data_IF_359865026574
#
_entry.id   IF_359865026574
#
_cell.length_a   1.000
_cell.length_b   1.000
_cell.length_c   1.000
_cell.angle_alpha   90.00
_cell.angle_beta   90.00
_cell.angle_gamma   90.00
#
_symmetry.space_group_name_H-M   'P 1'
#
loop_
_entity.id
_entity.type
_entity.pdbx_description
1 polymer ?
#
# COMPACT_ATOMS: atom_id res chain seq x y z
N UNK A 1 30.54 -4.51 10.90
CA UNK A 1 29.32 -4.17 11.92
C UNK A 1 28.32 -4.71 11.68
N UNK A 2 27.65 -5.60 12.54
CA UNK A 2 26.33 -5.97 12.02
C UNK A 2 25.50 -5.09 11.95
N UNK A 3 24.24 -5.45 10.87
CA UNK A 3 22.86 -4.67 10.64
C UNK A 3 22.51 -4.23 11.99
N UNK A 4 22.44 -2.90 12.51
CA UNK A 4 21.28 -2.16 13.30
C UNK A 4 20.27 -3.07 12.84
N UNK A 5 19.28 -3.28 14.24
CA UNK A 5 17.98 -4.01 13.92
C UNK A 5 17.28 -2.54 14.10
N UNK A 6 17.25 -1.94 12.78
CA UNK A 6 16.46 -1.05 12.56
C UNK A 6 15.28 -0.84 11.56
N UNK A 7 14.46 -1.82 11.36
CA UNK A 7 13.55 -1.81 11.29
C UNK A 7 13.00 -3.23 11.94
N UNK A 8 11.27 -3.36 11.99
CA UNK A 8 10.45 -4.75 12.48
C UNK A 8 10.40 -4.84 11.10
N UNK A 9 10.13 -6.21 10.07
CA UNK A 9 9.19 -6.59 9.22
C UNK A 9 8.30 -7.88 9.87
N UNK A 10 7.04 -7.10 9.70
CA UNK A 10 5.95 -8.02 10.42
C UNK A 10 5.33 -8.31 9.19
N UNK A 11 5.21 -9.85 8.67
CA UNK A 11 4.65 -10.34 7.95
C UNK A 11 2.76 -10.18 8.42
N UNK A 12 2.15 -10.64 7.01
CA UNK A 12 0.42 -10.39 7.55
C UNK A 12 0.31 -11.57 7.16
N UNK A 13 -1.19 -11.80 6.94
CA UNK A 13 -1.84 -13.51 6.57
C UNK A 13 -1.51 -13.39 5.07
N UNK A 14 -1.81 -12.16 4.62
CA UNK A 14 -0.99 -12.38 2.71
C UNK A 14 -0.02 -12.64 2.39
N UNK A 15 0.44 -13.61 1.63
CA UNK A 15 1.87 -13.69 1.44
C UNK A 15 2.67 -12.96 0.73
N UNK A 16 3.72 -11.94 1.37
CA UNK A 16 4.45 -11.19 0.47
C UNK A 16 4.57 -9.84 0.72
N UNK A 17 2.88 -9.63 1.81
CA UNK A 17 2.30 -8.56 2.31
C UNK A 17 2.85 -7.95 3.66
N UNK A 18 3.81 -7.38 3.92
CA UNK A 18 4.19 -6.35 5.20
C UNK A 18 4.05 -5.19 5.89
N UNK A 19 3.56 -5.16 6.88
CA UNK A 19 3.78 -4.58 8.10
C UNK A 19 5.44 -3.44 8.84
N UNK A 20 5.70 -2.65 7.95
CA UNK A 20 7.25 -2.29 8.42
C UNK A 20 7.05 -1.22 9.54
N UNK A 21 7.98 -1.46 10.84
CA UNK A 21 7.75 -0.61 11.74
C UNK A 21 9.48 0.31 12.35
N UNK A 22 9.72 1.41 11.53
CA UNK A 22 11.13 1.80 11.71
C UNK A 22 11.93 2.45 12.68
N UNK A 23 12.76 2.11 13.42
CA UNK A 23 13.46 2.81 14.25
C UNK A 23 13.56 3.88 14.47
N UNK A 24 12.74 5.05 15.36
CA UNK A 24 12.30 6.29 15.06
C UNK A 24 13.54 7.05 16.05
N UNK A 25 14.57 8.02 16.06
CA UNK A 25 15.24 8.09 16.90
C UNK A 25 15.07 9.98 16.98
N UNK A 26 14.16 10.19 18.02
CA UNK A 26 14.09 11.18 18.88
C UNK A 26 14.93 12.19 19.77
N UNK A 27 15.32 13.22 19.44
CA UNK A 27 16.03 14.72 20.65
C UNK A 27 15.27 15.94 20.51
N UNK A 28 15.56 17.11 21.10
CA UNK A 28 15.14 18.12 21.57
C UNK A 28 14.91 18.83 20.02
N UNK A 29 15.62 18.67 18.65
CA UNK A 29 15.69 19.15 17.39
C UNK A 29 14.27 18.74 16.81
N UNK A 30 13.76 17.17 16.99
CA UNK A 30 12.92 16.39 16.33
C UNK A 30 13.08 15.32 16.23
N UNK A 31 13.02 14.24 15.12
CA UNK A 31 13.21 12.97 14.86
C UNK A 31 13.98 12.83 13.67
N UNK A 32 14.67 11.58 13.64
CA UNK A 32 15.03 10.82 12.38
C UNK A 32 15.23 9.80 12.56
N UNK A 33 14.83 9.00 11.03
CA UNK A 33 14.65 7.43 10.92
C UNK A 33 15.13 7.40 9.29
N UNK A 34 15.73 6.18 9.64
CA UNK A 34 15.89 5.13 8.24
C UNK A 34 14.53 5.23 7.76
N UNK A 35 13.94 4.95 6.41
CA UNK A 35 12.72 5.25 5.92
C UNK A 35 13.02 3.63 4.63
N UNK A 36 14.08 3.53 4.37
CA UNK A 36 14.13 2.27 3.75
C UNK A 36 16.04 2.37 3.48
N UNK A 37 16.52 1.15 4.02
CA UNK A 37 17.24 0.73 3.77
C UNK A 37 18.00 -0.86 2.85
N UNK A 38 18.15 -0.49 1.47
CA UNK A 38 18.39 -2.18 0.55
C UNK A 38 18.93 -3.06 1.22
N UNK A 39 20.17 -2.96 1.86
CA UNK A 39 20.60 -4.10 2.70
C UNK A 39 19.67 -4.58 3.94
N UNK A 40 19.48 -4.03 4.67
CA UNK A 40 17.96 -4.27 5.69
C UNK A 40 16.88 -5.31 4.83
N UNK A 41 16.49 -4.21 3.93
CA UNK A 41 15.49 -5.23 3.22
C UNK A 41 15.91 -6.18 2.43
N UNK A 42 17.00 -6.21 1.53
CA UNK A 42 17.25 -7.34 1.23
C UNK A 42 17.63 -8.87 2.16
N UNK A 43 18.09 -8.51 3.57
CA UNK A 43 18.38 -9.28 4.92
C UNK A 43 16.73 -10.06 4.70
N UNK A 44 15.99 -9.11 5.20
CA UNK A 44 14.55 -9.48 5.43
C UNK A 44 13.78 -10.33 3.82
N UNK A 45 14.44 -10.90 2.86
CA UNK A 45 14.11 -11.73 1.91
C UNK A 45 13.10 -10.37 0.90
N UNK A 46 13.22 -8.68 1.20
CA UNK A 46 12.59 -7.97 0.41
C UNK A 46 13.48 -7.60 -0.62
N UNK A 47 14.04 -8.11 -1.62
CA UNK A 47 14.67 -7.79 -2.80
C UNK A 47 14.39 -7.11 -3.98
N UNK A 48 13.34 -6.38 -4.01
CA UNK A 48 13.39 -5.35 -4.96
C UNK A 48 13.87 -4.56 -5.12
N UNK A 49 13.83 -3.33 -6.10
CA UNK A 49 14.42 -2.22 -6.37
C UNK A 49 12.97 -1.05 -6.67
N UNK A 50 13.47 0.00 -5.90
CA UNK A 50 12.43 1.06 -6.06
C UNK A 50 12.89 1.94 -7.41
N UNK A 51 12.60 2.44 -8.60
CA UNK A 51 12.74 3.31 -9.64
C UNK A 51 12.00 4.48 -10.09
N UNK A 52 11.09 4.81 -8.69
CA UNK A 52 10.12 6.19 -8.93
C UNK A 52 9.68 6.17 -7.50
N UNK A 53 9.51 7.58 -7.02
CA UNK A 53 8.73 7.72 -5.99
C UNK A 53 7.85 9.31 -6.18
N UNK A 54 6.56 8.96 -5.58
CA UNK A 54 5.32 9.47 -5.77
C UNK A 54 5.05 10.19 -4.24
N UNK A 55 4.01 11.34 -4.56
CA UNK A 55 3.55 11.82 -3.18
C UNK A 55 2.66 12.24 -3.63
N UNK A 56 1.58 12.14 -2.72
CA UNK A 56 -0.42 12.78 -2.89
C UNK A 56 -0.65 13.51 -1.56
N UNK A 57 -1.18 14.32 -1.86
CA UNK A 57 -1.81 15.49 -0.74
C UNK A 57 -3.55 14.92 -0.90
N UNK A 58 -3.92 14.48 -0.07
CA UNK A 58 -5.43 14.52 0.00
C UNK A 58 -5.98 14.86 1.35
N UNK A 59 -7.42 15.63 1.38
CA UNK A 59 -8.68 15.57 2.79
C UNK A 59 -9.26 14.75 2.73
N UNK A 60 -9.99 14.50 4.02
CA UNK A 60 -10.68 13.95 4.57
C UNK A 60 -11.54 13.13 4.04
N UNK A 61 -12.22 11.81 3.92
CA UNK A 61 -12.84 11.41 3.16
C UNK A 61 -12.50 11.13 1.58
N UNK A 62 -11.59 11.35 1.48
CA UNK A 62 -10.62 10.94 -0.31
C UNK A 62 -10.32 9.73 -0.11
N UNK A 63 -10.77 8.63 -0.73
CA UNK A 63 -10.64 7.59 -1.02
C UNK A 63 -10.02 7.32 -2.65
N UNK A 64 -8.51 6.96 -2.38
CA UNK A 64 -7.84 6.90 -3.77
C UNK A 64 -7.65 5.31 -3.99
N UNK A 65 -8.38 4.48 -4.93
CA UNK A 65 -8.09 3.41 -5.31
C UNK A 65 -9.40 2.48 -5.37
N UNK A 66 -9.65 1.11 -5.61
CA UNK A 66 -8.08 0.44 -5.51
C UNK A 66 -7.39 -0.10 -7.35
N UNK A 67 -5.84 0.29 -7.19
CA UNK A 67 -5.29 0.92 -8.51
C UNK A 67 -4.58 -0.35 -9.04
N UNK A 68 -4.28 -0.91 -9.87
CA UNK A 68 -3.00 -1.51 -10.12
C UNK A 68 -2.24 -1.36 -11.57
N UNK A 69 -1.34 -2.04 -12.44
CA UNK A 69 -1.14 -1.98 -13.82
C UNK A 69 -0.79 -3.26 -14.16
N UNK A 70 -2.03 -3.80 -15.03
CA UNK A 70 -2.06 -5.28 -15.84
C UNK A 70 -0.79 -5.77 -16.52
N UNK A 71 0.01 -4.63 -16.83
CA UNK A 71 1.74 -4.75 -17.51
C UNK A 71 2.60 -3.80 -16.68
N UNK A 72 3.76 -4.09 -16.62
CA UNK A 72 4.49 -3.13 -15.36
C UNK A 72 4.16 -3.29 -14.09
N UNK A 73 3.30 -4.33 -13.88
CA UNK A 73 2.92 -4.24 -11.92
C UNK A 73 4.36 -3.59 -11.09
N UNK A 74 3.24 -3.25 -10.01
CA UNK A 74 4.77 -2.28 -9.50
C UNK A 74 4.03 -2.42 -8.00
N UNK A 75 5.18 -3.04 -7.19
CA UNK A 75 5.98 -3.26 -5.99
C UNK A 75 5.63 -1.93 -5.05
N UNK A 76 5.00 -1.61 -3.86
CA UNK A 76 5.08 -0.31 -3.45
C UNK A 76 5.37 -0.31 -1.64
N UNK A 77 6.41 0.90 -1.93
CA UNK A 77 6.50 1.06 -0.28
C UNK A 77 6.00 2.29 0.37
N UNK A 78 5.08 2.46 0.62
CA UNK A 78 4.15 3.20 1.34
C UNK A 78 4.54 3.95 2.73
N UNK A 79 3.78 5.16 2.81
CA UNK A 79 3.99 5.45 4.06
C UNK A 79 3.18 7.04 4.31
N UNK A 80 2.81 7.38 5.76
CA UNK A 80 2.49 8.93 5.55
C UNK A 80 3.18 9.51 6.58
N UNK A 81 3.67 10.87 5.81
CA UNK A 81 4.43 11.94 6.67
C UNK A 81 3.75 12.93 6.98
N UNK A 82 2.41 13.21 7.05
CA UNK A 82 1.50 14.15 7.41
C UNK A 82 -0.15 13.26 7.85
N UNK A 83 -0.56 13.23 8.84
CA UNK A 83 -2.07 12.95 9.10
C UNK A 83 -2.14 11.18 9.32
N UNK A 84 -3.37 10.78 8.49
CA UNK A 84 -3.87 9.45 8.79
C UNK A 84 -4.59 8.91 7.82
N UNK A 85 -4.13 7.80 7.17
CA UNK A 85 -4.94 6.77 6.53
C UNK A 85 -4.83 5.34 7.27
N UNK A 86 -6.55 4.68 6.70
CA UNK A 86 -6.19 3.48 6.63
C UNK A 86 -5.92 3.36 4.92
N UNK A 87 -5.00 2.45 4.85
CA UNK A 87 -4.29 1.85 3.76
C UNK A 87 -4.59 -0.08 3.68
N UNK A 88 -4.72 -0.10 2.33
CA UNK A 88 -5.75 -1.43 1.92
C UNK A 88 -4.73 -2.22 0.80
N UNK A 89 -4.47 -3.59 0.73
CA UNK A 89 -3.61 -4.29 -0.36
C UNK A 89 -4.91 -5.50 -0.18
N UNK A 90 -5.13 -5.45 -1.75
CA UNK A 90 -6.00 -7.11 -1.88
C UNK A 90 -5.26 -7.72 -3.23
N UNK A 91 -5.44 -8.83 -2.81
CA UNK A 91 -4.57 -10.04 -3.56
C UNK A 91 -5.09 -10.19 -4.59
N UNK A 92 -4.39 -9.77 -6.22
CA UNK A 92 -5.20 -10.18 -7.13
C UNK A 92 -3.91 -11.68 -8.03
N UNK A 93 -3.35 -12.34 -7.24
CA UNK A 93 -2.79 -13.38 -8.06
C UNK A 93 -3.50 -14.51 -7.72
N UNK A 94 -3.93 -15.38 -9.18
CA UNK A 94 -4.22 -16.34 -9.65
C UNK A 94 -3.45 -17.73 -8.83
N UNK A 95 -3.84 -18.36 -8.08
CA UNK A 95 -3.47 -19.49 -7.42
C UNK A 95 -2.77 -19.21 -6.27
N UNK A 96 -3.30 -17.64 -5.50
CA UNK A 96 -2.82 -17.74 -4.33
C UNK A 96 -3.83 -17.85 -3.84
N UNK A 97 -3.85 -18.52 -2.22
CA UNK A 97 -4.89 -18.53 -1.05
C UNK A 97 -5.68 -18.36 -1.06
N UNK A 98 -5.05 -17.11 -0.75
CA UNK A 98 -5.75 -15.66 -0.61
C UNK A 98 -5.93 -14.58 -1.69
N UNK A 99 -6.16 -15.25 -2.47
CA UNK A 99 -7.20 -14.62 -3.77
C UNK A 99 -8.36 -13.73 -3.54
N UNK A 100 -8.34 -12.37 -3.75
CA UNK A 100 -9.69 -11.72 -3.24
C UNK A 100 -9.65 -10.93 -1.95
N UNK A 101 -8.91 -11.83 -1.01
CA UNK A 101 -8.44 -11.01 0.55
C UNK A 101 -7.58 -10.37 0.49
N UNK A 102 -7.97 -9.06 1.29
CA UNK A 102 -7.51 -8.02 1.79
C UNK A 102 -6.37 -7.47 3.21
N UNK A 103 -5.56 -7.03 3.47
CA UNK A 103 -4.77 -6.62 4.52
C UNK A 103 -5.17 -4.91 4.67
N UNK A 104 -5.58 -5.04 5.64
CA UNK A 104 -5.82 -3.11 5.93
C UNK A 104 -5.09 -2.66 7.37
N UNK A 105 -4.05 -1.44 7.40
CA UNK A 105 -3.20 -0.82 7.81
C UNK A 105 -3.53 0.51 8.37
N UNK A 106 -3.14 1.22 9.67
CA UNK A 106 -3.64 2.41 9.98
C UNK A 106 -2.01 3.21 9.61
N UNK A 107 -1.82 3.74 9.03
CA UNK A 107 -0.54 4.89 8.67
C UNK A 107 -0.45 6.00 9.04
N UNK A 108 -0.01 6.39 9.92
CA UNK A 108 0.04 8.01 10.86
C UNK A 108 1.40 8.54 11.02
N UNK A 109 1.59 10.08 10.29
CA UNK A 109 2.85 10.61 10.52
C UNK A 109 3.40 10.56 12.45
N UNK A 110 2.79 9.78 13.44
CA UNK A 110 2.74 9.37 14.40
C UNK A 110 3.60 8.43 14.75
N UNK A 111 2.86 7.22 14.36
CA UNK A 111 3.21 5.39 14.22
C UNK A 111 4.04 5.28 13.17
N UNK A 112 4.67 6.30 12.14
CA UNK A 112 5.96 6.24 10.99
C UNK A 112 5.82 4.80 10.54
N UNK A 113 4.68 3.70 10.89
CA UNK A 113 4.63 2.77 9.96
C UNK A 113 4.89 3.03 8.35
N UNK A 114 5.23 1.39 8.10
CA UNK A 114 4.74 1.52 6.32
C UNK A 114 4.22 0.50 6.08
N UNK A 115 3.68 0.28 4.63
CA UNK A 115 3.39 -0.91 4.51
C UNK A 115 3.91 -1.46 2.61
N UNK A 116 3.58 -2.77 2.45
CA UNK A 116 4.74 -3.00 1.71
C UNK A 116 3.59 -3.79 1.19
N UNK A 117 3.23 -3.69 -0.58
CA UNK A 117 2.37 -3.88 -1.28
C UNK A 117 3.27 -4.62 -2.49
N UNK A 118 3.16 -5.79 -2.42
CA UNK A 118 4.15 -6.35 -4.04
C UNK A 118 3.28 -6.47 -5.09
N UNK A 119 3.69 -6.45 -6.15
CA UNK A 119 3.47 -6.81 -7.92
C UNK A 119 2.23 -7.50 -7.70
N UNK A 120 1.28 -7.60 -8.17
CA UNK A 120 0.11 -8.16 -8.55
C UNK A 120 -0.87 -8.11 -7.84
N UNK A 121 -1.04 -6.75 -6.90
CA UNK A 121 -2.13 -6.65 -6.10
C UNK A 121 -2.80 -5.21 -6.55
N UNK A 122 -3.91 -4.98 -5.99
CA UNK A 122 -5.17 -3.84 -5.98
C UNK A 122 -4.55 -3.15 -4.70
N UNK A 123 -4.09 -1.50 -4.90
CA UNK A 123 -4.09 -1.05 -3.77
C UNK A 123 -4.12 0.23 -3.61
N UNK A 124 -5.05 0.59 -2.28
CA UNK A 124 -5.81 1.67 -1.62
C UNK A 124 -5.81 2.16 -0.80
N UNK A 125 -6.22 3.52 -0.70
CA UNK A 125 -6.13 4.07 0.83
C UNK A 125 -7.70 5.45 1.27
N UNK A 126 -8.18 4.82 2.20
CA UNK A 126 -9.28 6.34 2.68
C UNK A 126 -8.24 7.02 3.56
N UNK A 127 -8.50 8.71 3.49
CA UNK A 127 -7.86 9.15 4.16
C UNK A 127 -9.10 9.90 5.89
N UNK A 128 -8.23 9.62 6.67
CA UNK A 128 -9.29 10.17 8.23
C UNK A 128 -8.69 10.88 8.79
N UNK A 129 -7.68 11.49 9.20
CA UNK A 129 -7.57 12.97 9.48
C UNK A 129 -8.09 14.05 8.24
N UNK A 130 -8.07 15.40 9.06
CA UNK A 130 -8.47 16.54 7.74
C UNK A 130 -7.66 16.54 6.76
N UNK A 131 -6.52 16.27 6.97
CA UNK A 131 -5.45 16.06 5.57
C UNK A 131 -4.71 15.13 5.70
N UNK A 132 -4.08 14.37 4.85
CA UNK A 132 -3.06 13.57 4.78
C UNK A 132 -2.23 13.83 3.59
N UNK A 133 -0.36 13.89 3.73
CA UNK A 133 0.23 13.37 3.14
C UNK A 133 0.93 12.16 2.96
N UNK A 134 0.47 11.53 1.53
CA UNK A 134 1.01 10.02 0.93
C UNK A 134 2.48 9.73 0.36
N UNK A 135 3.30 9.42 0.86
CA UNK A 135 4.37 9.12 -0.06
C UNK A 135 4.68 7.49 -0.57
N UNK A 136 5.03 7.41 -1.78
CA UNK A 136 5.20 5.66 -2.12
C UNK A 136 6.43 6.00 -2.84
N UNK A 137 6.99 4.81 -2.69
CA UNK A 137 8.26 4.34 -3.55
C UNK A 137 7.71 3.01 -4.45
N UNK A 138 7.94 3.31 -5.88
CA UNK A 138 7.29 1.68 -6.65
C UNK A 138 8.63 1.06 -7.19
N UNK A 139 8.46 0.02 -7.73
CA UNK A 139 9.26 -0.49 -8.06
C UNK A 139 9.42 -1.21 -9.72
N UNK A 140 8.60 -0.39 -10.24
CA UNK A 140 8.39 0.01 -11.89
C UNK A 140 7.91 1.63 -12.20
N UNK A 141 8.38 2.10 -13.83
CA UNK A 141 7.49 3.34 -14.05
C UNK A 141 5.65 3.06 -13.83
N UNK A 142 5.36 4.32 -14.17
CA UNK A 142 4.29 4.75 -14.22
C UNK A 142 4.11 4.14 -15.58
N UNK A 143 2.76 3.64 -16.18
CA UNK A 143 2.16 3.03 -17.20
C UNK A 143 0.77 3.13 -17.48
N UNK A 144 0.35 4.76 -17.71
CA UNK A 144 -0.75 4.98 -17.93
C UNK A 144 -1.77 4.26 -18.63
N UNK A 145 -1.35 3.16 -20.25
CA UNK A 145 -1.97 2.52 -20.86
C UNK A 145 -2.04 0.97 -19.92
N UNK A 146 -1.79 0.68 -19.25
CA UNK A 146 -1.92 -0.37 -18.25
C UNK A 146 -2.48 0.16 -17.21
N UNK A 147 -2.83 0.97 -16.72
CA UNK A 147 -3.20 1.62 -15.33
C UNK A 147 -4.67 1.17 -15.02
N UNK A 148 -5.32 0.28 -14.37
CA UNK A 148 -6.39 -0.45 -14.07
C UNK A 148 -7.00 -0.21 -12.71
N UNK A 149 -8.35 -0.97 -12.29
CA UNK A 149 -8.75 -0.51 -10.88
C UNK A 149 -9.55 -1.83 -10.50
N UNK A 150 -9.96 -2.00 -9.39
CA UNK A 150 -10.99 -2.66 -8.79
C UNK A 150 -12.06 -1.74 -8.29
N UNK A 151 -13.34 -2.04 -8.15
CA UNK A 151 -14.05 -1.57 -7.43
C UNK A 151 -13.73 -1.30 -6.13
N UNK A 152 -13.75 -0.24 -5.40
CA UNK A 152 -13.02 0.04 -3.36
C UNK A 152 -14.38 -0.62 -2.86
N UNK A 153 -15.71 -0.88 -3.31
CA UNK A 153 -17.10 -0.99 -2.53
C UNK A 153 -16.87 -2.64 -3.47
N UNK A 154 -15.95 -3.10 -4.16
CA UNK A 154 -16.85 -4.36 -4.60
C UNK A 154 -16.85 -5.52 -3.42
N UNK A 155 -18.18 -6.00 -3.57
CA UNK A 155 -18.74 -7.05 -2.75
C UNK A 155 -17.82 -8.56 -2.32
N UNK A 156 -17.09 -8.71 -3.54
CA UNK A 156 -16.89 -10.38 -3.08
C UNK A 156 -15.05 -10.10 -2.51
N UNK A 157 -14.49 -8.76 -2.20
CA UNK A 157 -13.49 -8.53 -1.61
C UNK A 157 -13.76 -7.75 -0.33
N UNK A 158 -15.24 -7.08 -0.02
CA UNK A 158 -15.81 -6.68 1.16
C UNK A 158 -15.20 -6.32 2.05
N UNK A 159 -14.08 -5.26 1.82
CA UNK A 159 -13.50 -4.63 2.74
C UNK A 159 -13.99 -3.47 3.81
N UNK A 160 -13.68 -3.69 4.58
CA UNK A 160 -14.01 -2.99 6.03
C UNK A 160 -13.74 -1.62 6.02
N UNK A 161 -13.72 -0.72 4.86
CA UNK A 161 -13.64 0.40 5.47
C UNK A 161 -14.05 1.58 6.82
N UNK A 162 -13.14 2.08 7.44
CA UNK A 162 -13.47 3.03 8.71
C UNK A 162 -14.22 3.80 8.63
N UNK A 163 -15.35 3.95 8.30
CA UNK A 163 -16.24 5.21 8.14
C UNK A 163 -16.45 5.79 9.11
N UNK A 164 -16.26 5.32 10.50
CA UNK A 164 -16.82 6.28 11.29
C UNK A 164 -16.25 7.53 10.92
N UNK A 165 -16.93 8.62 11.37
CA UNK A 165 -16.77 10.34 10.99
C UNK A 165 -16.03 10.39 9.84
N UNK A 166 -16.24 9.78 8.94
CA UNK A 166 -16.41 10.35 7.26
C UNK A 166 -18.15 10.44 6.91
N UNK A 167 -18.27 11.93 6.57
CA UNK A 167 -19.47 11.71 6.37
C UNK A 167 -19.48 11.29 5.16
N UNK A 168 -18.61 11.88 3.96
CA UNK A 168 -18.74 11.70 2.20
C UNK A 168 -17.74 10.72 2.01
N UNK A 169 -17.43 9.88 1.60
CA UNK A 169 -16.38 9.61 0.33
C UNK A 169 -16.04 9.59 -1.00
N UNK A 170 -14.83 11.13 -1.03
CA UNK A 170 -14.71 11.54 -1.89
C UNK A 170 -13.81 10.80 -3.10
N UNK A 171 -14.14 9.87 -4.29
CA UNK A 171 -13.73 9.70 -5.15
C UNK A 171 -13.61 9.84 -6.25
N UNK A 172 -12.01 9.59 -7.38
CA UNK A 172 -12.40 10.22 -8.27
C UNK A 172 -13.56 9.88 -9.52
N UNK A 173 -13.10 10.46 -10.85
CA UNK A 173 -14.21 9.60 -11.67
C UNK A 173 -14.10 8.67 -11.96
N UNK A 174 -12.71 8.05 -12.10
CA UNK A 174 -11.78 6.97 -12.50
C UNK A 174 -12.46 5.77 -11.38
N UNK A 175 -12.26 6.39 -10.32
CA UNK A 175 -12.32 5.35 -9.09
C UNK A 175 -13.70 5.20 -8.93
N UNK A 176 -15.02 5.78 -9.17
CA UNK A 176 -16.78 5.28 -9.46
C UNK A 176 -17.15 4.34 -10.39
N UNK A 177 -16.23 4.41 -11.47
CA UNK A 177 -16.70 3.49 -12.68
C UNK A 177 -15.79 1.97 -13.08
N UNK A 178 -14.98 1.87 -11.68
CA UNK A 178 -14.19 0.41 -11.55
C UNK A 178 -15.06 -1.01 -11.82
N UNK A 179 -14.37 -1.78 -12.31
CA UNK A 179 -15.10 -3.14 -12.68
C UNK A 179 -14.99 -3.77 -11.11
N UNK A 180 -15.96 -4.65 -10.83
CA UNK A 180 -16.11 -5.56 -9.57
C UNK A 180 -14.88 -6.71 -10.24
N UNK A 181 -14.59 -7.35 -8.93
CA UNK A 181 -12.97 -8.37 -9.04
C UNK A 181 -13.69 -9.49 -9.83
N UNK A 182 -14.94 -9.79 -10.13
CA UNK A 182 -15.41 -11.11 -11.02
C UNK A 182 -15.24 -10.51 -12.01
N UNK A 183 -15.46 -9.20 -12.58
CA UNK A 183 -15.39 -9.40 -14.11
C UNK A 183 -14.36 -8.75 -14.45
N UNK A 184 -13.38 -8.71 -13.54
CA UNK A 184 -11.73 -8.07 -14.14
C UNK A 184 -11.20 -9.32 -14.69
N UNK A 185 -10.12 -9.34 -16.11
CA UNK A 185 -9.35 -9.89 -16.57
C UNK A 185 -8.02 -9.74 -16.53
N UNK A 186 -7.96 -10.81 -15.47
CA UNK A 186 -6.33 -10.15 -15.04
C UNK A 186 -5.39 -11.51 -14.58
N UNK A 187 -4.30 -10.88 -15.03
CA UNK A 187 -3.26 -12.93 -15.79
C UNK A 187 -2.17 -12.24 -14.20
N UNK A 188 -2.20 -12.32 -13.09
CA UNK A 188 -1.05 -11.67 -11.94
C UNK A 188 -1.33 -13.64 -11.88
N UNK A 189 0.09 -14.26 -11.45
CA UNK A 189 0.16 -15.85 -11.43
C UNK A 189 0.85 -15.96 -9.69
N UNK A 190 0.19 -16.45 -8.79
CA UNK A 190 1.20 -16.63 -7.22
C UNK A 190 2.36 -17.38 -7.60
N UNK A 191 3.41 -16.64 -7.23
CA UNK A 191 4.66 -17.76 -7.46
C UNK A 191 4.98 -17.91 -6.25
N UNK A 192 4.97 -17.43 -4.79
CA UNK A 192 5.04 -17.88 -3.04
C UNK A 192 5.97 -16.72 -3.20
N UNK A 193 6.14 -16.24 -2.15
CA UNK A 193 7.54 -15.70 -1.64
C UNK A 193 8.36 -16.47 -1.61
N UNK A 194 9.53 -16.00 -1.94
CA UNK A 194 10.56 -17.15 -1.26
C UNK A 194 11.75 -16.61 0.19
#
# INVERSE_FOLDING_TARGET
MGALDLFNFMETKIDGVYIIEPKVFGDNRGYFMETYNKNDFFEAGLKMKFVQDNESKSKKGVLRGLHFQTKHTQGKLVRVTKGQVFDVAVDLRKGSSTFGKWEGVILTDENKKQFYVPEGFAHGFLVLSDEAVFNYKCTDYYAPEYDSGVLWNDEDIDIKWPLDGIEEILLSDKDKIQKRLKDLDISFEYKGSK
#
